data_IF_928657608275
#
_entry.id   IF_928657608275
#
_cell.length_a   1.000
_cell.length_b   1.000
_cell.length_c   1.000
_cell.angle_alpha   90.00
_cell.angle_beta   90.00
_cell.angle_gamma   90.00
#
_symmetry.space_group_name_H-M   'P 1'
#
loop_
_entity.id
_entity.type
_entity.pdbx_description
1 polymer ?
#
# COMPACT_ATOMS: atom_id res chain seq x y z
N UNK A 1 16.46 -1.31 19.17
CA UNK A 1 15.17 -1.48 19.66
C UNK A 1 14.70 -2.57 19.84
N UNK A 2 14.37 -1.96 21.03
CA UNK A 2 13.38 -3.23 22.09
C UNK A 2 11.72 -2.91 21.55
N UNK A 3 11.73 -4.86 21.45
CA UNK A 3 11.03 -5.08 21.17
C UNK A 3 9.07 -4.46 21.75
N UNK A 4 8.49 -3.85 20.93
CA UNK A 4 7.12 -3.79 21.44
C UNK A 4 6.21 -4.30 22.19
N UNK A 5 6.44 -3.75 23.72
CA UNK A 5 5.63 -4.55 25.00
C UNK A 5 4.37 -4.28 24.74
N UNK A 6 3.65 -5.83 24.32
CA UNK A 6 2.93 -5.92 24.73
C UNK A 6 2.04 -5.92 26.00
N UNK A 7 0.35 -4.81 26.12
CA UNK A 7 0.09 -4.80 27.21
C UNK A 7 -0.29 -5.70 27.52
N UNK A 8 -0.48 -5.74 29.07
CA UNK A 8 -0.35 -6.52 29.94
C UNK A 8 -1.79 -7.35 29.90
N UNK A 9 -1.84 -8.68 30.41
CA UNK A 9 -3.10 -9.61 29.64
C UNK A 9 -3.22 -10.03 28.04
N UNK A 10 -2.47 -9.91 27.46
CA UNK A 10 -2.63 -10.60 26.15
C UNK A 10 -1.17 -11.65 26.03
N UNK A 11 -1.93 -12.95 26.00
CA UNK A 11 -1.11 -14.04 25.84
C UNK A 11 -0.58 -13.98 23.95
N UNK A 12 0.14 -13.04 23.52
CA UNK A 12 0.84 -12.50 22.41
C UNK A 12 2.05 -13.80 22.28
N UNK A 13 2.11 -14.97 21.30
CA UNK A 13 2.97 -15.71 20.95
C UNK A 13 4.26 -14.32 20.21
N UNK A 14 5.16 -14.67 20.20
CA UNK A 14 5.78 -13.83 19.38
C UNK A 14 5.96 -14.04 18.05
N UNK A 15 6.22 -13.62 16.74
CA UNK A 15 5.91 -13.96 15.29
C UNK A 15 5.83 -12.80 15.09
N UNK A 16 6.28 -12.81 13.51
CA UNK A 16 7.01 -12.34 12.27
C UNK A 16 5.96 -11.86 11.25
N UNK A 17 5.25 -10.32 10.99
CA UNK A 17 4.33 -9.93 10.01
C UNK A 17 5.08 -10.31 8.80
N UNK A 18 4.53 -10.45 7.47
CA UNK A 18 5.35 -10.68 6.52
C UNK A 18 4.55 -9.92 5.59
N UNK A 19 4.81 -8.83 4.65
CA UNK A 19 3.91 -8.30 3.15
C UNK A 19 4.65 -8.40 2.00
N UNK A 20 3.84 -9.06 1.19
CA UNK A 20 4.11 -9.27 -0.25
C UNK A 20 3.36 -8.42 -1.53
N UNK A 21 4.04 -7.71 -2.21
CA UNK A 21 3.31 -6.52 -2.74
C UNK A 21 3.99 -5.89 -4.00
N UNK A 22 3.50 -4.95 -4.93
CA UNK A 22 4.37 -4.17 -5.98
C UNK A 22 5.00 -2.98 -4.88
N UNK A 23 6.48 -3.15 -5.30
CA UNK A 23 8.03 -2.65 -4.29
C UNK A 23 7.26 -1.07 -4.56
N UNK A 24 5.98 -0.77 -5.52
CA UNK A 24 5.18 1.01 -6.28
C UNK A 24 4.67 1.03 -5.21
N UNK A 25 3.84 -0.02 -4.72
CA UNK A 25 2.51 0.72 -4.04
C UNK A 25 2.74 0.80 -2.48
N UNK A 26 1.58 1.34 -1.95
CA UNK A 26 1.47 1.91 -0.49
C UNK A 26 1.73 0.43 -0.15
N UNK A 27 2.14 0.45 1.27
CA UNK A 27 2.40 -1.21 1.96
C UNK A 27 1.19 -0.96 3.02
N UNK A 28 -0.02 -1.13 2.39
CA UNK A 28 -1.26 -1.16 2.88
C UNK A 28 -2.02 -2.50 2.06
N UNK A 29 -1.95 -3.66 2.92
CA UNK A 29 -2.70 -5.00 2.53
C UNK A 29 -2.54 -6.27 3.78
N UNK A 30 -2.87 -7.24 2.95
CA UNK A 30 -2.51 -8.26 3.34
C UNK A 30 -1.36 -8.48 3.87
N UNK A 31 -1.19 -8.82 5.45
CA UNK A 31 -0.22 -9.57 5.79
C UNK A 31 -0.39 -11.40 6.44
N UNK A 32 1.21 -11.49 6.04
CA UNK A 32 1.25 -13.32 6.87
C UNK A 32 1.78 -13.17 7.79
N UNK A 33 1.38 -14.08 9.06
CA UNK A 33 1.99 -13.73 10.26
C UNK A 33 3.01 -15.33 10.30
N UNK A 34 4.45 -15.07 10.75
CA UNK A 34 4.81 -16.74 10.63
C UNK A 34 4.89 -16.81 12.64
N UNK A 35 4.69 -17.62 13.07
CA UNK A 35 4.96 -17.70 14.61
C UNK A 35 6.23 -18.33 15.12
N UNK A 36 6.50 -17.58 16.38
CA UNK A 36 7.80 -17.98 16.82
C UNK A 36 8.50 -19.48 16.86
N UNK A 37 8.97 -20.22 16.85
CA UNK A 37 9.16 -21.39 16.88
C UNK A 37 8.40 -22.47 15.36
N UNK A 38 7.91 -21.52 14.63
CA UNK A 38 7.78 -22.38 13.15
C UNK A 38 8.82 -21.60 12.30
N UNK A 39 9.12 -22.52 10.98
CA UNK A 39 9.52 -22.41 10.06
C UNK A 39 8.60 -22.15 8.81
N UNK A 40 8.41 -20.87 8.91
CA UNK A 40 7.84 -20.52 7.14
C UNK A 40 8.52 -20.67 5.66
N UNK A 41 7.66 -20.96 5.05
CA UNK A 41 8.22 -21.53 3.37
C UNK A 41 7.26 -20.92 3.01
N UNK A 42 7.72 -19.68 2.26
CA UNK A 42 7.21 -18.33 1.39
C UNK A 42 7.53 -18.64 -0.23
N UNK A 43 6.29 -19.83 -0.41
CA UNK A 43 6.57 -19.42 -2.21
C UNK A 43 5.98 -18.08 -2.80
N UNK A 44 6.35 -17.54 -3.52
CA UNK A 44 5.93 -15.99 -4.42
C UNK A 44 6.40 -16.60 -5.79
N UNK A 45 4.85 -15.51 -6.34
CA UNK A 45 4.80 -16.13 -7.87
C UNK A 45 4.02 -14.36 -8.06
N UNK A 46 4.21 -14.21 -9.13
CA UNK A 46 3.84 -13.11 -9.76
C UNK A 46 3.27 -13.36 -10.49
N UNK A 47 2.07 -12.75 -10.68
CA UNK A 47 0.75 -12.34 -11.96
C UNK A 47 1.10 -10.93 -12.92
N UNK A 48 1.79 -10.91 -14.12
CA UNK A 48 1.46 -9.42 -14.58
C UNK A 48 0.74 -9.90 -15.76
N UNK A 49 -1.02 -8.75 -15.50
CA UNK A 49 -2.13 -9.08 -16.40
C UNK A 49 -1.34 -7.89 -17.48
N UNK A 50 -0.81 -8.60 -18.71
CA UNK A 50 -0.81 -7.39 -19.88
C UNK A 50 -2.16 -6.89 -20.81
N UNK A 51 -2.35 -5.91 -21.19
CA UNK A 51 -3.74 -5.09 -21.80
C UNK A 51 -3.51 -5.72 -23.37
N UNK A 52 -4.40 -5.25 -23.74
CA UNK A 52 -4.31 -5.32 -25.41
C UNK A 52 -4.58 -3.62 -25.81
N UNK A 53 -4.05 -3.38 -26.93
CA UNK A 53 -3.78 -1.90 -27.20
C UNK A 53 -5.25 -1.70 -27.32
N UNK A 54 -6.08 -2.61 -28.10
CA UNK A 54 -7.76 -2.39 -28.34
C UNK A 54 -8.20 -1.64 -26.55
N UNK A 55 -8.56 -2.49 -26.08
CA UNK A 55 -8.76 -1.83 -24.15
C UNK A 55 -7.77 -0.38 -24.27
N UNK A 56 -6.87 -0.06 -24.76
CA UNK A 56 -6.40 1.38 -24.47
C UNK A 56 -7.09 2.48 -25.12
N UNK A 57 -7.43 1.81 -26.67
CA UNK A 57 -8.22 3.12 -27.16
C UNK A 57 -10.08 3.26 -26.54
N UNK A 58 -10.64 2.44 -25.98
CA UNK A 58 -11.44 2.56 -24.77
C UNK A 58 -11.15 3.68 -23.48
N UNK A 59 -12.13 5.27 -24.03
CA UNK A 59 -12.49 5.66 -22.63
C UNK A 59 -12.63 5.54 -21.47
N UNK A 60 -11.76 5.89 -20.29
CA UNK A 60 -11.71 5.82 -19.13
C UNK A 60 -13.07 5.52 -18.53
N UNK A 61 -13.80 6.53 -18.91
CA UNK A 61 -15.53 5.91 -18.31
C UNK A 61 -15.77 4.99 -18.63
N UNK A 62 -15.69 4.13 -19.75
CA UNK A 62 -16.44 3.43 -20.39
C UNK A 62 -15.55 1.80 -20.28
N UNK A 63 -14.18 1.98 -19.75
CA UNK A 63 -13.76 0.74 -19.24
C UNK A 63 -13.52 0.47 -17.64
N UNK A 64 -13.90 2.06 -17.23
CA UNK A 64 -13.97 1.80 -15.50
C UNK A 64 -12.83 1.88 -14.43
N UNK A 65 -11.41 1.80 -15.37
CA UNK A 65 -9.70 1.56 -14.81
C UNK A 65 -9.18 2.55 -15.87
N UNK A 66 -8.29 2.68 -14.95
CA UNK A 66 -7.23 3.73 -15.68
C UNK A 66 -5.76 2.78 -15.57
N UNK A 67 -4.48 2.87 -17.17
CA UNK A 67 -3.45 2.64 -16.99
C UNK A 67 -2.67 3.17 -16.05
N UNK A 68 -1.26 2.78 -15.59
CA UNK A 68 -0.34 3.57 -15.33
C UNK A 68 -0.05 5.09 -15.49
N UNK A 69 0.06 5.43 -16.92
CA UNK A 69 0.25 6.31 -17.00
C UNK A 69 -0.69 7.34 -17.28
N UNK A 70 -2.21 7.22 -17.03
CA UNK A 70 -3.01 8.14 -17.19
C UNK A 70 -3.49 9.06 -16.19
N UNK A 71 -2.86 9.22 -15.05
CA UNK A 71 -3.19 9.50 -13.60
C UNK A 71 -2.03 9.57 -12.96
N UNK A 72 -1.93 10.31 -11.94
CA UNK A 72 -1.27 10.21 -10.70
C UNK A 72 -2.07 9.94 -9.71
N UNK A 73 -1.61 9.53 -8.69
CA UNK A 73 -2.46 8.56 -7.16
C UNK A 73 -2.24 9.60 -6.57
N UNK A 74 -1.74 11.12 -6.31
CA UNK A 74 -1.78 11.99 -5.09
C UNK A 74 -0.72 11.79 -4.01
N UNK A 75 -0.09 10.76 -4.19
CA UNK A 75 1.23 10.10 -3.62
C UNK A 75 2.34 10.61 -3.48
N UNK A 76 2.49 11.51 -4.76
CA UNK A 76 3.64 11.65 -5.06
C UNK A 76 4.39 10.99 -5.99
N UNK A 77 3.80 9.69 -6.50
CA UNK A 77 3.78 8.93 -7.55
C UNK A 77 3.75 9.57 -9.14
N UNK A 78 4.52 9.28 -10.04
CA UNK A 78 4.14 9.63 -11.35
C UNK A 78 3.07 8.58 -12.34
N UNK A 79 2.88 7.78 -11.76
CA UNK A 79 2.00 6.73 -11.91
C UNK A 79 0.78 6.36 -11.13
N UNK A 80 -0.20 5.95 -12.04
CA UNK A 80 -1.54 5.15 -11.50
C UNK A 80 -1.54 3.36 -11.06
N UNK A 81 -2.13 3.36 -9.45
CA UNK A 81 -1.83 2.58 -8.79
C UNK A 81 -3.14 2.67 -7.76
N UNK A 82 -4.18 1.98 -7.99
CA UNK A 82 -5.10 2.11 -7.41
C UNK A 82 -5.01 1.39 -5.86
N UNK A 83 -4.08 0.93 -5.31
CA UNK A 83 -3.81 1.46 -4.11
C UNK A 83 -3.23 2.67 -3.33
N UNK A 84 -2.27 3.39 -4.19
CA UNK A 84 -1.75 4.40 -3.54
C UNK A 84 -2.84 5.18 -4.01
N UNK A 85 -3.68 5.27 -4.86
CA UNK A 85 -5.05 6.09 -5.33
C UNK A 85 -5.88 6.23 -3.98
N UNK A 86 -6.52 4.73 -3.41
CA UNK A 86 -6.96 4.74 -2.35
C UNK A 86 -6.62 5.69 -0.70
N UNK A 87 -5.29 5.21 -0.81
CA UNK A 87 -4.42 5.77 0.26
C UNK A 87 -4.68 7.41 0.46
N UNK A 88 -3.75 8.25 -0.52
CA UNK A 88 -3.65 9.49 -0.98
C UNK A 88 -5.48 9.94 -0.63
N UNK A 89 -6.74 9.08 -1.04
CA UNK A 89 -8.08 9.34 -0.37
C UNK A 89 -8.34 9.62 0.77
N UNK A 90 -7.81 8.46 1.66
CA UNK A 90 -7.78 8.43 2.97
C UNK A 90 -6.87 9.07 3.87
N UNK A 91 -5.60 9.51 3.39
CA UNK A 91 -5.14 10.95 3.44
C UNK A 91 -5.84 12.03 3.56
N UNK A 92 -6.03 12.68 2.23
CA UNK A 92 -6.35 13.74 2.20
C UNK A 92 -7.70 14.14 3.32
N UNK A 93 -8.59 13.29 3.10
CA UNK A 93 -9.84 12.91 3.82
C UNK A 93 -9.32 13.29 5.69
N UNK A 94 -8.84 12.45 5.57
CA UNK A 94 -7.82 12.79 7.30
C UNK A 94 -7.89 14.17 7.94
N UNK A 95 -6.75 14.55 6.37
CA UNK A 95 -6.30 16.28 6.61
C UNK A 95 -7.14 16.92 6.45
N UNK A 96 -8.19 16.75 6.14
CA UNK A 96 -9.28 17.91 5.42
C UNK A 96 -9.97 17.66 6.88
N UNK A 97 -10.26 16.74 7.62
CA UNK A 97 -11.74 16.56 8.10
C UNK A 97 -11.50 16.47 10.06
N UNK A 98 -10.18 15.72 10.21
CA UNK A 98 -9.53 15.82 11.31
C UNK A 98 -8.13 17.01 11.49
N UNK A 99 -8.13 17.37 10.42
CA UNK A 99 -5.93 18.07 10.74
C UNK A 99 -5.10 17.21 11.01
N UNK A 100 -5.29 16.12 10.89
CA UNK A 100 -4.01 15.30 11.23
C UNK A 100 -3.50 14.36 10.30
N UNK A 101 -2.96 13.30 10.49
CA UNK A 101 -2.46 12.38 9.45
C UNK A 101 -1.69 11.12 10.64
N UNK A 102 -1.57 9.85 10.11
CA UNK A 102 -1.69 8.69 10.60
C UNK A 102 0.14 8.80 10.43
N UNK A 103 0.81 8.80 11.38
CA UNK A 103 2.27 8.77 11.54
C UNK A 103 2.94 7.74 10.41
N UNK A 104 2.56 6.69 10.82
CA UNK A 104 2.91 5.31 9.57
C UNK A 104 2.75 5.71 8.52
N UNK A 105 1.92 6.68 7.88
CA UNK A 105 1.69 6.82 6.74
C UNK A 105 2.91 7.59 6.09
N UNK A 106 3.65 8.94 6.80
CA UNK A 106 4.87 9.80 6.36
C UNK A 106 6.00 9.30 5.56
N UNK A 107 6.06 7.93 5.65
CA UNK A 107 7.35 7.44 4.96
C UNK A 107 7.08 7.14 3.79
N UNK A 108 5.82 7.15 3.46
CA UNK A 108 5.28 7.76 1.44
C UNK A 108 5.38 8.83 1.20
N UNK A 109 5.63 10.07 1.58
CA UNK A 109 5.14 11.13 1.25
C UNK A 109 6.93 12.18 1.51
N UNK A 110 8.40 11.44 1.47
CA UNK A 110 9.67 11.92 1.92
C UNK A 110 10.31 12.30 0.65
N UNK A 111 9.27 12.09 -0.63
CA UNK A 111 10.05 12.83 -1.54
C UNK A 111 9.59 14.12 -2.66
N UNK A 112 8.52 14.21 -1.58
CA UNK A 112 8.28 16.18 -2.01
C UNK A 112 7.92 17.24 -1.01
N UNK A 113 7.91 16.68 -0.27
CA UNK A 113 7.77 17.63 1.49
C UNK A 113 8.94 18.64 1.32
N UNK A 114 9.46 19.36 0.34
CA UNK A 114 10.29 20.64 0.59
C UNK A 114 9.38 21.71 0.87
N UNK A 115 9.62 21.81 2.08
CA UNK A 115 9.07 23.43 2.59
C UNK A 115 9.56 24.47 1.65
#
# INVERSE_FOLDING_TARGET
>A
MDPEQVAPGIAAKQSTRIMIGEPRGAPLGSDMVVTGGSIGIIHVWGDRIYNTNRTRRLNPKQRRCLFADESTTGMGTKYYLRRNCKTACYMNHMVHHCGCYLEFMFGLMHRKCRR
#
